data_IF_505975829757
#
_entry.id   IF_505975829757
#
_cell.length_a   1.000
_cell.length_b   1.000
_cell.length_c   1.000
_cell.angle_alpha   90.00
_cell.angle_beta   90.00
_cell.angle_gamma   90.00
#
_symmetry.space_group_name_H-M   'P 1'
#
loop_
_entity.id
_entity.type
_entity.pdbx_description
1 polymer ?
#
# COMPACT_ATOMS: atom_id res chain seq x y z
N UNK A 1 10.14 -9.05 7.10
CA UNK A 1 10.37 -8.45 7.97
C UNK A 1 8.74 -7.43 8.32
N UNK A 2 8.54 -6.74 9.69
CA UNK A 2 7.15 -6.13 9.61
C UNK A 2 7.31 -5.02 9.04
N UNK A 3 6.55 -4.26 8.42
CA UNK A 3 6.63 -2.85 8.09
C UNK A 3 6.70 -1.86 9.02
N UNK A 4 7.38 -0.87 8.50
CA UNK A 4 7.89 0.34 9.57
C UNK A 4 6.97 1.72 9.19
N UNK A 5 6.70 2.41 10.45
CA UNK A 5 5.95 3.39 9.83
C UNK A 5 6.59 4.61 10.53
N UNK A 6 6.66 5.82 10.11
CA UNK A 6 7.06 6.89 10.73
C UNK A 6 5.44 7.98 10.98
N UNK A 7 6.14 8.26 11.99
CA UNK A 7 4.71 9.62 12.04
C UNK A 7 5.40 10.53 12.65
N UNK A 8 4.75 11.78 12.32
CA UNK A 8 5.38 12.68 12.91
C UNK A 8 4.17 14.23 12.95
N UNK A 9 4.30 14.60 14.41
CA UNK A 9 3.05 15.95 14.88
C UNK A 9 3.36 16.91 14.03
N UNK A 10 2.32 18.00 13.74
CA UNK A 10 2.54 18.94 13.27
C UNK A 10 1.93 19.99 14.43
N UNK A 11 1.76 19.40 15.47
CA UNK A 11 0.76 20.41 16.68
C UNK A 11 1.53 19.62 18.14
N UNK A 12 1.62 20.69 19.55
CA UNK A 12 2.14 20.07 20.40
C UNK A 12 1.03 19.44 21.16
N UNK A 13 1.32 18.27 21.91
CA UNK A 13 -0.10 17.03 22.40
C UNK A 13 -0.50 16.41 21.46
N UNK A 14 -0.01 16.06 20.23
CA UNK A 14 -0.73 15.03 19.39
C UNK A 14 -0.30 13.53 20.05
N UNK A 15 -1.33 12.94 20.64
CA UNK A 15 -1.83 11.57 20.82
C UNK A 15 -1.72 10.85 19.92
N UNK A 16 -1.11 9.66 19.64
CA UNK A 16 -0.87 8.54 18.72
C UNK A 16 -1.47 7.42 19.20
N UNK A 17 -2.54 6.88 18.74
CA UNK A 17 -2.85 5.62 19.09
C UNK A 17 -3.23 4.62 17.66
N UNK A 18 -2.36 3.28 18.08
CA UNK A 18 -2.41 2.23 17.28
C UNK A 18 -3.56 1.24 17.08
N UNK A 19 -4.70 0.54 16.74
CA UNK A 19 -5.57 -0.33 17.05
C UNK A 19 -6.05 0.03 18.79
N UNK A 20 -6.83 1.38 18.78
CA UNK A 20 -7.09 1.96 19.89
C UNK A 20 -6.42 2.13 21.33
N UNK A 21 -4.79 1.47 21.26
CA UNK A 21 -4.02 1.59 22.00
C UNK A 21 -2.83 2.57 22.30
N UNK A 22 -2.73 4.00 23.13
CA UNK A 22 -2.15 4.80 23.12
C UNK A 22 -0.61 4.33 22.69
N UNK A 23 0.35 4.66 21.64
CA UNK A 23 1.43 4.62 21.76
C UNK A 23 2.38 5.62 22.18
N UNK A 24 2.31 6.54 21.52
CA UNK A 24 3.04 7.92 22.01
C UNK A 24 2.37 9.31 21.98
N UNK A 25 2.50 10.06 22.79
CA UNK A 25 1.90 11.51 23.01
C UNK A 25 3.61 12.61 22.28
N UNK A 26 3.08 13.26 21.16
CA UNK A 26 4.55 14.06 20.58
C UNK A 26 4.00 15.59 20.48
N UNK A 27 4.98 16.79 20.58
CA UNK A 27 4.94 17.79 20.30
C UNK A 27 5.22 17.85 18.67
N UNK A 28 5.28 19.25 18.07
CA UNK A 28 5.41 19.91 17.10
C UNK A 28 6.99 19.46 16.67
N UNK A 29 7.06 19.20 15.46
CA UNK A 29 8.21 18.46 14.59
C UNK A 29 9.00 17.09 14.89
N UNK A 30 8.06 16.80 16.51
CA UNK A 30 8.23 15.12 17.12
C UNK A 30 7.71 14.41 16.08
N UNK A 31 8.62 12.82 15.82
CA UNK A 31 8.51 11.97 14.87
C UNK A 31 8.67 10.84 15.88
N UNK A 32 8.01 9.83 15.64
CA UNK A 32 7.69 8.30 16.07
C UNK A 32 8.18 6.97 14.96
N UNK A 33 8.84 6.29 15.11
CA UNK A 33 8.60 5.12 14.51
C UNK A 33 8.77 4.10 14.79
N UNK A 34 7.77 3.06 14.54
CA UNK A 34 6.89 1.97 14.86
C UNK A 34 6.87 0.99 14.04
N UNK A 35 6.59 -0.18 14.34
CA UNK A 35 5.75 -1.37 13.83
C UNK A 35 4.59 -1.83 13.77
N UNK A 36 4.26 -2.41 13.12
CA UNK A 36 2.50 -2.49 12.89
C UNK A 36 2.24 -3.19 11.57
N UNK A 37 1.48 -4.55 12.24
CA UNK A 37 1.02 -4.65 10.90
C UNK A 37 0.02 -4.34 9.62
N UNK A 38 -0.11 -4.46 8.35
CA UNK A 38 -0.20 -4.52 7.44
C UNK A 38 -1.86 -4.19 7.99
N UNK A 39 -2.77 -3.07 7.92
CA UNK A 39 -4.39 -2.62 8.13
C UNK A 39 -4.67 -2.32 9.14
N UNK A 40 -3.27 -2.12 9.76
CA UNK A 40 -3.34 -1.26 11.33
C UNK A 40 -4.21 -0.03 11.19
N UNK A 41 -4.98 0.24 12.10
CA UNK A 41 -5.60 1.34 12.34
C UNK A 41 -4.88 2.21 13.16
N UNK A 42 -4.54 3.38 12.51
CA UNK A 42 -4.08 4.96 13.78
C UNK A 42 -4.48 5.77 13.43
N UNK A 43 -4.82 5.79 14.55
CA UNK A 43 -5.82 7.65 14.93
C UNK A 43 -4.66 8.05 16.04
N UNK A 44 -5.07 10.28 15.31
CA UNK A 44 -4.55 10.97 16.18
C UNK A 44 -5.05 12.06 16.67
N UNK A 45 -5.33 12.87 17.60
CA UNK A 45 -5.81 13.57 17.96
C UNK A 45 -5.80 14.83 17.40
N UNK A 46 -4.80 15.58 16.55
CA UNK A 46 -4.28 15.94 16.00
C UNK A 46 -3.27 15.64 14.53
N UNK A 47 -3.59 16.41 12.97
CA UNK A 47 -2.84 16.15 12.32
C UNK A 47 -1.68 15.66 12.12
N UNK A 48 -1.24 15.29 11.60
CA UNK A 48 0.29 14.35 11.48
C UNK A 48 0.58 14.03 9.57
N UNK A 49 1.82 13.83 9.63
CA UNK A 49 2.20 13.13 8.59
C UNK A 49 2.55 12.41 9.27
N UNK A 50 2.33 11.09 7.93
CA UNK A 50 2.37 9.65 8.09
C UNK A 50 3.18 9.08 7.31
N UNK A 51 4.27 7.75 7.21
CA UNK A 51 4.96 7.73 6.15
C UNK A 51 4.76 5.97 6.25
N UNK A 52 4.86 4.88 5.36
CA UNK A 52 5.23 3.65 5.59
C UNK A 52 6.22 3.32 4.89
N UNK A 53 7.49 3.01 5.05
CA UNK A 53 8.64 2.03 4.51
C UNK A 53 9.17 0.97 5.13
N UNK A 54 9.81 -0.04 4.15
CA UNK A 54 10.28 -0.89 4.88
C UNK A 54 11.60 -0.88 5.00
N UNK A 55 12.65 -1.33 5.96
CA UNK A 55 14.36 -1.13 5.98
C UNK A 55 14.31 -2.94 6.12
N UNK A 56 15.68 -3.06 5.33
CA UNK A 56 15.95 -3.67 4.52
C UNK A 56 17.55 -4.05 4.60
N UNK A 57 18.05 -4.05 5.61
CA UNK A 57 19.69 -4.47 5.95
C UNK A 57 19.89 -5.92 5.33
N UNK A 58 19.95 -6.19 3.91
CA UNK A 58 20.91 -7.04 3.35
C UNK A 58 22.35 -6.80 3.54
N UNK A 59 22.92 -7.84 4.55
CA UNK A 59 24.61 -7.91 3.78
C UNK A 59 24.30 -8.35 2.58
N UNK A 60 25.22 -7.22 1.24
CA UNK A 60 25.24 -8.08 0.15
C UNK A 60 24.55 -7.18 -1.19
N UNK A 61 24.17 -5.63 -0.18
CA UNK A 61 23.75 -4.90 -1.12
C UNK A 61 22.62 -4.49 -2.20
N UNK A 62 21.15 -5.42 -1.75
CA UNK A 62 20.29 -5.09 -2.77
C UNK A 62 19.19 -4.47 -1.48
N UNK A 63 19.58 -3.43 -1.04
CA UNK A 63 18.95 -2.83 0.30
C UNK A 63 18.22 -1.54 -0.22
N UNK A 64 16.86 -1.24 -1.07
CA UNK A 64 16.25 -0.15 -0.84
C UNK A 64 15.34 0.35 0.06
N UNK A 65 15.42 1.77 0.98
CA UNK A 65 14.51 1.95 1.46
C UNK A 65 13.15 2.72 0.66
N UNK A 66 11.97 2.62 1.05
CA UNK A 66 10.94 2.13 0.52
C UNK A 66 10.00 3.64 1.33
N UNK A 67 9.89 4.61 1.23
CA UNK A 67 9.02 5.62 2.04
C UNK A 67 7.69 5.79 0.96
N UNK A 68 6.65 5.52 1.60
CA UNK A 68 5.85 6.21 0.65
C UNK A 68 5.18 6.81 1.99
N UNK A 69 4.03 8.20 1.20
CA UNK A 69 3.16 8.64 2.57
C UNK A 69 2.06 8.19 2.22
N UNK A 70 1.28 8.16 3.88
CA UNK A 70 -0.02 7.31 3.54
C UNK A 70 -0.72 8.62 3.87
N UNK A 71 -1.66 7.99 2.63
CA UNK A 71 -3.26 9.35 2.83
C UNK A 71 -4.31 9.37 3.66
N UNK A 72 -4.46 9.87 4.59
CA UNK A 72 -5.54 9.80 5.54
C UNK A 72 -7.06 9.03 4.81
N UNK A 73 -7.37 8.42 5.42
CA UNK A 73 -8.80 7.57 5.29
C UNK A 73 -10.22 8.09 4.42
N UNK A 74 -10.19 9.81 4.86
CA UNK A 74 -11.04 10.38 4.51
C UNK A 74 -11.19 11.21 2.46
N UNK A 75 -9.62 11.04 2.59
CA UNK A 75 -9.02 11.12 1.14
C UNK A 75 -8.92 10.03 0.33
N UNK A 76 -8.95 8.68 0.83
CA UNK A 76 -9.33 8.29 -0.33
C UNK A 76 -10.66 7.54 -1.16
N UNK A 77 -10.40 7.08 -1.95
CA UNK A 77 -11.25 6.56 -3.31
C UNK A 77 -12.07 5.05 -3.18
N UNK A 78 -13.15 5.17 -3.94
CA UNK A 78 -13.82 3.64 -4.19
C UNK A 78 -13.13 3.01 -5.60
N UNK A 79 -12.77 3.98 -6.65
CA UNK A 79 -12.09 3.77 -7.99
C UNK A 79 -10.51 4.18 -8.42
N UNK A 80 -9.87 2.65 -8.71
CA UNK A 80 -8.61 2.94 -8.65
C UNK A 80 -8.08 2.48 -10.31
N UNK A 81 -6.87 3.01 -10.75
CA UNK A 81 -6.58 2.50 -12.44
C UNK A 81 -4.88 2.38 -11.46
N UNK A 82 -4.66 0.66 -11.92
CA UNK A 82 -3.49 0.90 -11.91
C UNK A 82 -3.09 0.28 -12.75
N UNK A 83 -1.67 0.94 -13.73
CA UNK A 83 -0.75 0.31 -14.30
C UNK A 83 0.34 0.37 -14.45
N UNK A 84 0.72 -0.88 -14.73
CA UNK A 84 1.73 -1.83 -14.75
C UNK A 84 3.23 -0.66 -15.05
N UNK A 85 4.27 -0.69 -14.39
CA UNK A 85 5.41 -0.66 -14.60
C UNK A 85 6.11 -1.31 -15.95
N UNK A 86 7.11 -0.72 -16.62
CA UNK A 86 7.81 -1.52 -17.37
C UNK A 86 8.81 -2.27 -16.76
N UNK A 87 8.84 -3.39 -16.38
CA UNK A 87 9.11 -4.68 -15.63
C UNK A 87 10.94 -5.35 -16.54
N UNK A 88 10.92 -4.47 -17.59
CA UNK A 88 12.08 -4.78 -18.64
C UNK A 88 13.46 -3.80 -18.73
N UNK A 89 13.86 -3.07 -17.64
CA UNK A 89 15.18 -2.99 -18.54
C UNK A 89 16.20 -3.75 -19.05
N UNK A 90 16.50 -4.96 -19.72
CA UNK A 90 17.52 -5.90 -19.88
C UNK A 90 17.12 -7.38 -19.76
N UNK A 91 18.00 -8.12 -19.76
CA UNK A 91 18.30 -9.44 -20.02
C UNK A 91 17.41 -9.95 -18.63
N UNK A 92 16.78 -9.48 -17.64
CA UNK A 92 15.71 -9.99 -16.27
C UNK A 92 14.43 -9.63 -16.43
N UNK A 93 13.75 -10.39 -17.49
CA UNK A 93 12.66 -10.24 -16.62
C UNK A 93 11.76 -9.79 -16.25
N UNK A 94 10.48 -9.64 -16.08
CA UNK A 94 9.22 -9.04 -15.37
C UNK A 94 9.49 -9.09 -13.58
N UNK A 95 9.78 -8.47 -13.16
CA UNK A 95 9.71 -8.13 -11.62
C UNK A 95 8.15 -8.48 -11.51
N UNK A 96 7.93 -9.39 -10.60
CA UNK A 96 6.73 -9.25 -10.34
C UNK A 96 5.67 -8.06 -9.66
N UNK A 97 5.07 -7.49 -10.53
CA UNK A 97 4.05 -6.35 -9.80
C UNK A 97 3.22 -6.95 -9.22
N UNK A 98 2.88 -6.15 -8.15
CA UNK A 98 2.16 -6.50 -6.76
C UNK A 98 1.23 -5.21 -6.60
N UNK A 99 -0.36 -5.50 -6.00
CA UNK A 99 -0.75 -4.31 -5.94
C UNK A 99 -1.52 -4.90 -4.21
N UNK A 100 -1.73 -4.37 -3.11
CA UNK A 100 -2.40 -4.11 -1.89
C UNK A 100 -3.32 -3.42 -2.04
N UNK A 101 -4.71 -3.95 -1.75
CA UNK A 101 -5.98 -3.19 -0.98
C UNK A 101 -6.30 -3.65 0.32
N UNK A 102 -6.50 -2.49 0.59
CA UNK A 102 -6.85 -2.50 1.95
C UNK A 102 -7.92 -2.07 2.42
N UNK A 103 -9.47 -3.00 3.34
CA UNK A 103 -10.18 -2.60 3.49
C UNK A 103 -10.12 -1.48 4.75
N UNK A 104 -10.92 -0.23 4.44
CA UNK A 104 -11.23 0.95 5.43
C UNK A 104 -12.45 0.48 6.32
N UNK A 105 -13.28 -0.36 5.70
CA UNK A 105 -14.81 -0.77 6.60
C UNK A 105 -14.96 -1.98 6.35
N UNK A 106 -15.53 -2.62 7.66
CA UNK A 106 -16.73 -4.29 7.69
C UNK A 106 -17.05 -4.39 6.25
N UNK A 107 -16.61 -5.65 5.82
CA UNK A 107 -17.96 -5.95 4.68
C UNK A 107 -18.09 -5.31 3.48
N UNK A 108 -16.30 -5.18 3.02
CA UNK A 108 -16.03 -4.15 1.98
C UNK A 108 -15.94 -5.68 0.50
N UNK A 109 -16.55 -5.03 -0.51
CA UNK A 109 -15.75 -5.81 -1.61
C UNK A 109 -15.46 -4.83 -2.64
N UNK A 110 -14.47 -5.61 -3.59
CA UNK A 110 -13.27 -4.84 -4.17
C UNK A 110 -13.47 -5.78 -5.61
N UNK A 111 -13.71 -5.18 -6.78
CA UNK A 111 -13.68 -5.86 -7.75
C UNK A 111 -12.30 -5.37 -8.71
N UNK A 112 -11.79 -6.01 -9.19
CA UNK A 112 -10.39 -6.14 -9.95
C UNK A 112 -10.77 -6.75 -11.53
N UNK A 113 -11.04 -5.31 -12.25
CA UNK A 113 -11.00 -5.61 -14.00
C UNK A 113 -9.39 -5.86 -14.64
N UNK A 114 -8.82 -6.97 -15.01
CA UNK A 114 -7.81 -6.39 -15.92
C UNK A 114 -7.88 -5.85 -17.41
N UNK A 115 -6.95 -5.34 -17.68
CA UNK A 115 -7.33 -4.77 -19.08
C UNK A 115 -6.08 -4.81 -19.50
N UNK A 116 -6.11 -5.18 -20.83
CA UNK A 116 -4.92 -5.51 -22.09
C UNK A 116 -4.55 -4.01 -22.41
N UNK A 117 -3.87 -4.25 -23.64
CA UNK A 117 -2.87 -3.18 -24.50
C UNK A 117 -4.01 -2.07 -25.16
N UNK A 118 -5.44 -2.86 -25.72
CA UNK A 118 -6.44 -2.54 -26.26
C UNK A 118 -7.62 -2.25 -25.49
N UNK A 119 -7.30 -2.25 -24.27
CA UNK A 119 -8.41 -1.70 -23.36
C UNK A 119 -9.69 -2.71 -22.73
N UNK A 120 -9.50 -3.87 -23.34
CA UNK A 120 -10.35 -4.82 -23.48
C UNK A 120 -9.82 -5.20 -21.78
N UNK A 121 -11.06 -5.76 -21.33
CA UNK A 121 -11.38 -6.03 -20.21
C UNK A 121 -11.17 -8.08 -20.21
N UNK A 122 -9.91 -8.48 -19.94
CA UNK A 122 -9.23 -10.08 -20.07
C UNK A 122 -10.12 -10.77 -19.32
N UNK A 123 -10.22 -10.47 -17.70
CA UNK A 123 -10.52 -11.13 -16.15
C UNK A 123 -10.94 -9.96 -15.40
N UNK A 124 -11.83 -10.32 -14.84
CA UNK A 124 -12.79 -9.98 -13.68
C UNK A 124 -12.76 -10.62 -12.72
N UNK A 125 -12.53 -10.17 -11.74
CA UNK A 125 -12.08 -10.95 -10.06
C UNK A 125 -12.81 -10.20 -8.62
N UNK A 126 -13.41 -11.07 -8.03
CA UNK A 126 -14.41 -10.26 -6.73
C UNK A 126 -13.46 -10.59 -5.68
N UNK A 127 -12.88 -10.08 -4.80
CA UNK A 127 -12.84 -9.78 -3.35
C UNK A 127 -13.70 -9.50 -2.33
N UNK A 128 -14.04 -10.49 -1.01
CA UNK A 128 -14.55 -10.15 0.00
C UNK A 128 -13.89 -9.48 1.55
N UNK A 129 -13.70 -8.56 1.55
CA UNK A 129 -12.73 -8.28 2.70
C UNK A 129 -13.98 -8.23 4.12
N UNK A 130 -13.48 -9.33 4.97
CA UNK A 130 -14.94 -9.20 5.65
C UNK A 130 -14.93 -7.94 7.08
N UNK A 131 -13.32 -7.44 7.50
CA UNK A 131 -13.25 -6.74 8.44
C UNK A 131 -12.43 -5.27 8.17
N UNK A 132 -12.16 -4.10 8.45
CA UNK A 132 -11.75 -2.90 8.61
C UNK A 132 -10.16 -3.48 8.92
N UNK A 133 -9.34 -2.69 7.72
CA UNK A 133 -7.77 -3.53 8.07
C UNK A 133 -7.63 -4.90 7.31
N UNK A 134 -8.62 -5.29 7.15
CA UNK A 134 -8.24 -6.75 5.61
C UNK A 134 -7.84 -6.38 4.43
N UNK A 135 -6.65 -7.02 3.79
CA UNK A 135 -6.31 -6.88 2.52
C UNK A 135 -6.06 -7.69 1.84
N UNK A 136 -5.82 -7.63 0.34
CA UNK A 136 -5.98 -9.21 -0.39
C UNK A 136 -4.26 -7.90 -0.97
N UNK A 137 -3.48 -9.44 -1.39
CA UNK A 137 -2.65 -8.89 -2.24
C UNK A 137 -2.55 -9.55 -3.76
N UNK A 138 -2.53 -8.81 -5.03
CA UNK A 138 -2.65 -9.33 -6.60
C UNK A 138 -1.17 -9.07 -6.43
N UNK A 139 -1.10 -10.53 -7.19
CA UNK A 139 0.27 -10.22 -8.51
C UNK A 139 -0.29 -9.95 -9.52
N UNK A 140 0.71 -9.04 -10.55
CA UNK A 140 0.68 -8.96 -11.46
C UNK A 140 1.49 -9.38 -12.89
N UNK A 141 1.05 -10.07 -13.81
CA UNK A 141 1.93 -10.89 -14.39
C UNK A 141 3.41 -11.32 -14.40
N UNK A 142 3.43 -12.18 -15.32
CA UNK A 142 4.69 -13.33 -14.90
C UNK A 142 5.32 -13.13 -16.79
N UNK A 143 6.62 -12.93 -16.95
CA UNK A 143 7.58 -13.03 -17.98
C UNK A 143 6.92 -12.54 -19.11
N UNK A 144 7.16 -12.00 -20.29
CA UNK A 144 6.67 -11.53 -21.29
C UNK A 144 5.25 -11.13 -21.60
N UNK A 145 4.34 -10.85 -20.77
CA UNK A 145 2.95 -10.57 -20.60
C UNK A 145 3.38 -9.24 -21.04
N UNK A 146 2.50 -8.55 -22.22
CA UNK A 146 2.48 -6.82 -22.77
C UNK A 146 1.77 -6.32 -21.24
N UNK A 147 2.11 -5.15 -21.06
CA UNK A 147 1.14 -4.10 -19.84
C UNK A 147 0.23 -4.61 -19.88
N UNK A 148 -0.63 -5.00 -18.93
CA UNK A 148 -2.00 -4.72 -18.20
C UNK A 148 -2.12 -4.17 -17.50
N UNK A 149 -3.21 -3.22 -17.49
CA UNK A 149 -3.74 -2.42 -16.36
C UNK A 149 -4.80 -2.85 -15.80
N UNK A 150 -5.00 -2.53 -14.20
CA UNK A 150 -6.08 -3.34 -13.73
C UNK A 150 -7.40 -1.74 -13.35
N UNK A 151 -8.41 -1.98 -13.25
CA UNK A 151 -9.74 -1.09 -12.88
C UNK A 151 -9.53 -2.08 -11.76
N UNK A 152 -9.89 -1.21 -10.66
CA UNK A 152 -10.00 -1.50 -9.04
C UNK A 152 -11.39 -0.62 -8.64
N UNK A 153 -12.09 -1.25 -8.72
CA UNK A 153 -13.79 -0.86 -8.10
C UNK A 153 -14.33 -1.33 -6.66
N UNK A 154 -14.57 -0.56 -5.74
CA UNK A 154 -14.97 -1.10 -4.30
C UNK A 154 -16.66 -0.29 -4.18
N UNK A 155 -17.43 -1.29 -3.51
CA UNK A 155 -18.61 -0.28 -2.69
C UNK A 155 -17.99 0.47 -1.16
N UNK A 156 -16.77 0.38 -0.87
CA UNK A 156 -16.82 1.14 0.27
C UNK A 156 -14.97 1.93 -0.46
N UNK A 157 -14.66 2.70 0.62
CA UNK A 157 -13.53 3.46 0.70
C UNK A 157 -12.47 2.32 1.03
N UNK A 158 -11.18 2.70 0.11
CA UNK A 158 -10.00 1.70 0.09
C UNK A 158 -8.64 2.36 -0.01
N UNK A 159 -7.80 1.65 0.41
CA UNK A 159 -6.28 2.22 0.27
C UNK A 159 -5.42 0.94 -0.53
N UNK A 160 -4.91 1.66 -1.89
CA UNK A 160 -3.96 0.65 -2.96
C UNK A 160 -3.09 1.36 -2.64
N UNK A 161 -2.42 0.14 -3.01
CA UNK A 161 -0.49 0.43 -3.34
C UNK A 161 -0.29 -0.54 -4.88
N UNK A 162 0.64 -0.19 -5.10
CA UNK A 162 0.80 -0.53 -6.48
C UNK A 162 2.37 -0.68 -6.34
N UNK A 163 3.12 -1.40 -6.70
CA UNK A 163 4.39 -1.52 -7.13
C UNK A 163 5.29 -2.94 -7.33
N UNK A 164 6.60 -2.88 -7.45
CA UNK A 164 7.74 -4.07 -7.69
C UNK A 164 7.72 -4.56 -6.18
N UNK A 165 7.31 -6.25 -6.50
CA UNK A 165 7.08 -7.22 -5.20
C UNK A 165 8.61 -8.18 -5.18
N UNK A 166 9.77 -7.62 -6.35
CA UNK A 166 10.96 -8.68 -5.97
C UNK A 166 12.23 -8.16 -6.72
N UNK A 167 13.41 -8.66 -5.88
CA UNK A 167 14.21 -8.10 -7.19
C UNK A 167 14.98 -6.95 -5.73
N UNK A 168 16.49 -6.72 -6.25
CA UNK A 168 17.22 -5.39 -5.16
C UNK A 168 16.23 -4.29 -5.95
N UNK A 169 15.30 -3.71 -6.59
CA UNK A 169 14.29 -2.66 -7.20
C UNK A 169 12.90 -2.91 -6.37
N UNK A 170 13.21 -2.22 -5.73
CA UNK A 170 11.50 -2.02 -4.82
C UNK A 170 10.95 -0.65 -4.73
N UNK A 171 10.14 -0.52 -6.06
CA UNK A 171 9.55 0.76 -6.12
C UNK A 171 7.85 0.69 -5.94
N UNK A 172 7.13 1.40 -5.02
CA UNK A 172 5.86 0.91 -4.07
C UNK A 172 5.08 2.54 -4.39
#
# INVERSE_FOLDING_TARGET
AAPVYSVMAIDNNTVVSVNGTVLVTLNAGQSYLFQSAIGSLVTTTKPVVMNSGQWRDLPGGCGDAVLNQIPPIRVLGTNYLVVRGNGTAGTNTDLPEQTIFIATEDNTTVTVNTVNDLGVITATNSYSLATAGSFQNIFHGINGVRYSASVISSDKKIMVYSGTAEGCEVDM
#
